data_IF_181447886084
#
_entry.id   IF_181447886084
#
_cell.length_a   1.000
_cell.length_b   1.000
_cell.length_c   1.000
_cell.angle_alpha   90.00
_cell.angle_beta   90.00
_cell.angle_gamma   90.00
#
_symmetry.space_group_name_H-M   'P 1'
#
loop_
_entity.id
_entity.type
_entity.pdbx_description
1 polymer ?
#
# COMPACT_ATOMS: atom_id res chain seq x y z
N UNK A 1 -4.87 7.36 6.43
CA UNK A 1 -4.16 7.35 5.12
C UNK A 1 -5.10 6.55 4.47
N UNK A 2 -5.39 6.84 2.78
CA UNK A 2 -6.27 5.94 1.91
C UNK A 2 -4.48 5.60 1.24
N UNK A 3 -4.85 5.01 0.20
CA UNK A 3 -3.75 4.17 -1.11
C UNK A 3 -3.16 5.35 -1.63
N UNK A 4 -3.89 5.79 -2.29
CA UNK A 4 -4.20 7.43 -3.10
C UNK A 4 -3.22 8.53 -2.16
N UNK A 5 -3.36 8.80 -1.23
CA UNK A 5 -2.99 9.58 -0.19
C UNK A 5 -1.32 9.37 -0.01
N UNK A 6 -1.25 7.68 0.66
CA UNK A 6 0.13 7.51 0.21
C UNK A 6 1.38 7.45 -0.66
N UNK A 7 0.43 7.74 -1.66
CA UNK A 7 1.19 7.58 -3.13
C UNK A 7 1.30 8.63 -3.45
N UNK A 8 0.20 10.01 -3.38
CA UNK A 8 0.59 11.27 -3.56
C UNK A 8 1.60 11.65 -2.41
N UNK A 9 1.88 11.35 -1.13
CA UNK A 9 2.99 11.80 -0.25
C UNK A 9 3.95 11.09 -0.83
N UNK A 10 4.15 10.08 -1.41
CA UNK A 10 5.59 9.08 -1.81
C UNK A 10 6.25 9.76 -3.09
N UNK A 11 5.24 10.22 -3.90
CA UNK A 11 5.74 11.21 -5.08
C UNK A 11 5.98 12.35 -4.50
N UNK A 12 5.26 13.13 -4.21
CA UNK A 12 6.32 14.34 -3.40
C UNK A 12 7.31 14.34 -2.32
N UNK A 13 7.96 13.28 -1.88
CA UNK A 13 8.99 12.68 -1.24
C UNK A 13 10.43 12.49 -1.98
N UNK A 14 9.82 11.35 -3.18
CA UNK A 14 10.64 11.00 -4.27
C UNK A 14 11.21 12.22 -5.14
N UNK A 15 10.49 13.44 -5.34
CA UNK A 15 10.71 14.47 -6.18
C UNK A 15 11.56 15.34 -4.79
N UNK A 16 11.33 16.18 -3.90
CA UNK A 16 11.74 16.50 -3.44
C UNK A 16 13.44 15.79 -2.93
N UNK A 17 13.86 14.60 -2.60
CA UNK A 17 15.12 13.60 -3.12
C UNK A 17 16.18 13.77 -4.51
N UNK A 18 14.81 13.83 -5.28
CA UNK A 18 15.51 14.20 -6.81
C UNK A 18 16.19 15.58 -6.95
N UNK A 19 15.46 16.38 -6.52
CA UNK A 19 15.94 18.05 -6.62
C UNK A 19 17.42 17.84 -6.00
N UNK A 20 17.68 17.51 -5.21
CA UNK A 20 19.16 17.28 -4.79
C UNK A 20 19.56 18.34 -3.95
N UNK A 21 18.67 19.70 -3.56
CA UNK A 21 18.97 20.96 -2.89
C UNK A 21 18.27 20.78 -1.24
N UNK A 22 18.63 19.14 -0.65
CA UNK A 22 18.04 19.20 0.42
C UNK A 22 19.14 18.75 1.44
N UNK A 23 19.48 19.05 2.79
CA UNK A 23 20.50 18.91 3.83
C UNK A 23 20.66 17.31 3.87
N UNK A 24 21.40 16.69 4.46
CA UNK A 24 22.10 15.24 4.51
C UNK A 24 20.95 14.80 5.63
N UNK A 25 20.82 15.43 6.93
CA UNK A 25 19.81 15.42 7.80
C UNK A 25 18.29 15.02 7.16
N UNK A 26 18.13 15.84 6.39
CA UNK A 26 16.59 16.10 5.73
C UNK A 26 16.40 14.94 4.54
N UNK A 27 17.59 14.86 3.81
CA UNK A 27 17.47 13.45 3.01
C UNK A 27 17.45 12.19 3.76
N UNK A 28 17.61 11.76 4.53
CA UNK A 28 17.88 10.91 5.54
C UNK A 28 16.24 11.06 5.83
N UNK A 29 15.56 12.03 6.52
CA UNK A 29 14.01 11.80 7.16
C UNK A 29 13.24 11.45 5.53
N UNK A 30 13.32 12.20 4.44
CA UNK A 30 12.76 11.89 3.41
C UNK A 30 12.47 10.29 3.33
N UNK A 31 14.21 9.88 3.44
CA UNK A 31 14.05 8.52 2.62
C UNK A 31 13.63 8.07 3.55
N UNK A 32 13.28 8.34 4.92
CA UNK A 32 13.01 7.10 5.83
C UNK A 32 10.61 6.75 5.94
N UNK A 33 10.77 8.17 5.48
CA UNK A 33 9.31 8.62 5.37
C UNK A 33 8.71 7.89 4.06
N UNK A 34 9.63 7.98 2.44
CA UNK A 34 9.46 7.10 1.78
C UNK A 34 9.18 5.68 2.21
N UNK A 35 10.08 5.01 2.22
CA UNK A 35 10.48 3.56 2.75
C UNK A 35 8.83 3.25 4.01
N UNK A 36 8.59 4.00 4.64
CA UNK A 36 7.48 4.01 5.21
C UNK A 36 6.44 3.94 4.51
N UNK A 37 6.04 4.74 3.55
CA UNK A 37 5.15 4.96 2.73
C UNK A 37 4.70 4.19 1.94
N UNK A 38 5.99 3.47 1.24
CA UNK A 38 6.67 2.49 0.21
C UNK A 38 5.83 1.22 0.75
N UNK A 39 5.69 0.98 2.24
CA UNK A 39 5.83 -0.30 2.83
C UNK A 39 4.04 -0.35 2.89
N UNK A 40 3.26 0.69 3.36
CA UNK A 40 1.82 1.27 3.62
C UNK A 40 1.10 1.20 2.38
N UNK A 41 1.89 1.49 1.22
CA UNK A 41 1.18 1.10 -0.57
C UNK A 41 1.36 -0.55 -0.66
N UNK A 42 2.32 -0.73 -0.02
CA UNK A 42 2.28 -2.53 -0.68
C UNK A 42 0.86 -3.02 0.91
N UNK A 43 1.23 -3.16 2.06
CA UNK A 43 0.26 -3.32 2.85
C UNK A 43 -1.19 -3.05 1.97
N UNK A 44 -1.13 -2.21 1.84
CA UNK A 44 -3.25 -1.68 0.99
C UNK A 44 -2.94 -2.24 0.01
N UNK A 45 -2.33 -2.81 -1.16
CA UNK A 45 -2.34 -3.65 -2.75
C UNK A 45 -2.75 -5.41 -2.11
N UNK A 46 -1.92 -5.79 -0.96
CA UNK A 46 -1.90 -7.19 -0.01
C UNK A 46 -3.05 -7.09 -0.07
N UNK A 47 -4.10 -6.13 1.09
CA UNK A 47 -5.02 -6.60 1.70
C UNK A 47 -6.28 -6.22 0.38
N UNK A 48 -6.14 -5.41 -0.67
CA UNK A 48 -6.93 -5.16 -1.62
C UNK A 48 -6.78 -6.78 -2.49
N UNK A 49 -5.75 -7.69 -2.76
CA UNK A 49 -5.29 -8.51 -3.54
C UNK A 49 -6.27 -9.78 -2.57
N UNK A 50 -6.16 -9.78 -1.32
CA UNK A 50 -6.82 -11.02 -0.28
C UNK A 50 -8.09 -10.96 -0.44
N UNK A 51 -8.60 -9.77 -0.44
CA UNK A 51 -10.28 -9.49 -0.79
C UNK A 51 -10.58 -9.76 -2.22
N UNK A 52 -9.58 -9.46 -3.30
CA UNK A 52 -10.53 -9.98 -4.46
C UNK A 52 -10.56 -11.69 -4.97
N UNK A 53 -9.08 -11.96 -4.19
CA UNK A 53 -8.78 -13.65 -3.76
C UNK A 53 -10.27 -14.23 -3.52
N UNK A 54 -10.98 -13.51 -2.32
CA UNK A 54 -11.64 -14.26 -1.42
C UNK A 54 -12.81 -14.04 -1.83
N UNK A 55 -13.46 -13.10 -2.79
CA UNK A 55 -14.29 -13.03 -3.77
C UNK A 55 -14.55 -13.46 -5.20
N UNK A 56 -13.05 -13.64 -5.35
CA UNK A 56 -13.31 -14.78 -6.97
C UNK A 56 -13.38 -15.67 -6.68
N UNK A 57 -14.04 -16.64 -6.90
CA UNK A 57 -15.01 -17.99 -6.89
C UNK A 57 -13.47 -19.10 -7.35
N UNK A 58 -13.81 -20.22 -6.65
CA UNK A 58 -12.90 -21.02 -7.15
C UNK A 58 -13.08 -21.53 -8.89
N UNK A 59 -11.91 -22.41 -8.96
CA UNK A 59 -11.61 -22.51 -10.55
C UNK A 59 -13.21 -23.32 -11.10
N UNK A 60 -14.22 -23.51 -11.01
CA UNK A 60 -15.40 -24.11 -10.50
C UNK A 60 -16.03 -23.21 -10.30
N UNK A 61 -16.30 -21.71 -10.37
CA UNK A 61 -17.40 -20.77 -10.03
C UNK A 61 -17.85 -20.84 -8.85
N UNK A 62 -17.31 -21.26 -7.85
CA UNK A 62 -17.91 -20.99 -6.53
C UNK A 62 -17.28 -20.25 -5.51
N UNK A 63 -18.45 -19.98 -4.74
CA UNK A 63 -17.44 -18.80 -3.77
C UNK A 63 -16.89 -19.73 -2.46
N UNK A 64 -15.73 -19.57 -2.40
CA UNK A 64 -14.87 -20.03 -1.12
C UNK A 64 -14.89 -19.31 -0.08
N UNK A 65 -16.27 -19.51 0.93
CA UNK A 65 -16.45 -18.63 1.69
C UNK A 65 -17.91 -18.78 2.28
N UNK A 66 -18.60 -19.65 2.25
CA UNK A 66 -19.86 -19.85 3.57
C UNK A 66 -19.55 -20.80 4.47
N UNK A 67 -18.75 -19.52 5.12
CA UNK A 67 -19.23 -19.87 6.88
C UNK A 67 -20.22 -19.85 7.32
N UNK A 68 -20.89 -20.38 7.62
CA UNK A 68 -22.09 -19.96 8.12
C UNK A 68 -21.65 -19.20 9.39
N UNK A 69 -22.70 -17.86 9.71
CA UNK A 69 -22.53 -17.37 10.51
C UNK A 69 -23.49 -18.02 11.84
N UNK A 70 -22.80 -18.87 12.34
CA UNK A 70 -23.77 -19.78 13.23
C UNK A 70 -24.83 -18.87 14.25
N UNK A 71 -26.23 -19.73 14.48
CA UNK A 71 -26.86 -19.00 14.90
C UNK A 71 -27.54 -17.92 16.09
#
# INVERSE_FOLDING_TARGET
>A
MSFEQAMRELEDVVSRLETGDVALEESIALYERGAALRKRCADALKAAEEKVAAITLDERGNPKGTEPLDP
#
